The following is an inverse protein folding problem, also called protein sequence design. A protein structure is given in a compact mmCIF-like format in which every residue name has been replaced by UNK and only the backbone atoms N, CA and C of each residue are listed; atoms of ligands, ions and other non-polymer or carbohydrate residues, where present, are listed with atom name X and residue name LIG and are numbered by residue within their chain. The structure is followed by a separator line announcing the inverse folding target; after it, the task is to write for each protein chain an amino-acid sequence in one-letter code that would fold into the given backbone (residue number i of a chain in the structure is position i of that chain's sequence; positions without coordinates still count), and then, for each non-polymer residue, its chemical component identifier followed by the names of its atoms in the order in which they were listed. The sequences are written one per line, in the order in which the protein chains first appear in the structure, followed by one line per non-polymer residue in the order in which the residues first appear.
data_IF_709227890029
#
_entry.id   IF_709227890029
#
_cell.length_a   1.000
_cell.length_b   1.000
_cell.length_c   1.000
_cell.angle_alpha   90.00
_cell.angle_beta   90.00
_cell.angle_gamma   90.00
#
_symmetry.space_group_name_H-M   'P 1'
#
loop_
_entity.id
_entity.type
_entity.pdbx_description
1 polymer ?
#
# COMPACT_ATOMS: atom_id res chain seq x y z
N UNK A 1 17.42 -7.78 12.42
CA UNK A 1 16.69 -6.66 12.73
C UNK A 1 17.81 -5.69 12.00
N UNK A 2 17.61 -4.70 10.73
CA UNK A 2 18.64 -3.70 10.17
C UNK A 2 18.95 -2.52 10.42
N UNK A 3 19.27 -1.63 10.81
CA UNK A 3 19.90 -0.40 10.87
C UNK A 3 19.90 0.33 9.60
N UNK A 4 19.10 1.33 8.75
CA UNK A 4 19.65 2.39 7.92
C UNK A 4 19.67 3.95 8.37
N UNK A 5 20.65 4.26 7.71
CA UNK A 5 21.09 5.78 7.94
C UNK A 5 20.26 6.63 6.77
N UNK A 6 19.29 7.77 7.26
CA UNK A 6 19.02 8.47 5.98
C UNK A 6 20.08 9.13 5.35
N UNK A 7 20.48 8.42 3.98
CA UNK A 7 21.17 9.02 3.07
C UNK A 7 20.76 10.19 2.45
N UNK A 8 21.74 11.66 2.33
CA UNK A 8 20.95 12.49 1.49
C UNK A 8 20.48 12.41 0.50
N UNK A 9 19.44 12.76 0.16
CA UNK A 9 19.05 12.96 -1.28
C UNK A 9 19.34 12.04 -2.43
N UNK A 10 18.69 10.68 -2.83
CA UNK A 10 18.75 10.07 -3.54
C UNK A 10 18.64 10.59 -5.23
N UNK A 11 19.68 10.48 -6.17
CA UNK A 11 19.18 11.00 -7.46
C UNK A 11 17.40 10.69 -8.16
N UNK A 12 17.02 9.78 -7.31
CA UNK A 12 15.79 9.81 -7.68
C UNK A 12 14.50 11.38 -7.43
N UNK A 13 15.34 12.18 -7.33
CA UNK A 13 14.61 13.25 -6.70
C UNK A 13 14.39 14.61 -7.63
N UNK A 14 14.97 14.07 -8.92
CA UNK A 14 15.52 14.28 -10.43
C UNK A 14 14.47 13.81 -11.49
N UNK A 15 13.33 13.51 -11.36
CA UNK A 15 12.77 13.10 -12.67
C UNK A 15 11.65 14.30 -13.29
N UNK A 16 12.92 14.61 -14.25
CA UNK A 16 11.97 15.87 -15.62
C UNK A 16 10.83 14.81 -16.09
N UNK A 17 9.70 15.05 -15.86
CA UNK A 17 8.53 14.21 -16.83
C UNK A 17 8.41 15.44 -17.67
N UNK A 18 7.32 14.80 -18.91
CA UNK A 18 7.21 15.98 -19.89
C UNK A 18 5.59 16.41 -19.68
N UNK A 19 5.21 17.43 -20.28
CA UNK A 19 3.89 17.75 -19.96
C UNK A 19 3.42 16.70 -20.21
N UNK A 20 3.34 16.19 -20.94
CA UNK A 20 1.96 15.24 -21.89
C UNK A 20 1.63 14.04 -21.03
N UNK A 21 2.88 13.68 -20.37
CA UNK A 21 2.32 12.60 -19.14
C UNK A 21 1.13 12.76 -17.97
N UNK A 22 1.01 14.66 -17.65
CA UNK A 22 0.52 14.67 -17.01
C UNK A 22 -1.23 15.21 -17.55
N UNK A 23 -1.17 15.23 -18.99
CA UNK A 23 -2.45 14.66 -19.85
C UNK A 23 -2.90 13.51 -19.96
N UNK A 24 -4.28 12.97 -19.03
CA UNK A 24 -5.15 12.08 -19.72
C UNK A 24 -5.46 11.49 -20.63
N UNK A 25 -4.99 10.41 -21.54
CA UNK A 25 -5.22 9.81 -22.88
C UNK A 25 -7.18 9.43 -22.36
N UNK A 26 -7.48 9.24 -23.60
CA UNK A 26 -9.13 8.68 -23.87
C UNK A 26 -9.13 7.21 -23.31
N UNK A 27 -8.42 6.50 -23.67
CA UNK A 27 -8.15 5.42 -23.25
C UNK A 27 -8.19 5.11 -21.47
N UNK A 28 -7.89 6.35 -20.64
CA UNK A 28 -7.80 6.11 -19.06
C UNK A 28 -8.83 6.80 -18.76
N UNK A 29 -9.31 7.82 -19.83
CA UNK A 29 -10.75 8.81 -19.29
C UNK A 29 -11.92 7.78 -19.45
N UNK A 30 -11.84 6.77 -20.37
CA UNK A 30 -12.65 5.51 -20.63
C UNK A 30 -12.81 4.52 -19.10
N UNK A 31 -11.77 4.25 -19.20
CA UNK A 31 -11.21 3.10 -18.29
C UNK A 31 -11.70 3.42 -16.78
N UNK A 32 -11.71 5.04 -16.46
CA UNK A 32 -12.17 5.11 -15.22
C UNK A 32 -13.47 5.43 -15.10
N UNK A 33 -14.04 6.01 -15.87
CA UNK A 33 -15.44 6.12 -16.14
C UNK A 33 -16.23 4.52 -15.99
N UNK A 34 -15.59 3.48 -16.91
CA UNK A 34 -16.02 2.13 -16.42
C UNK A 34 -15.72 1.73 -15.19
N UNK A 35 -14.86 1.88 -14.36
CA UNK A 35 -14.57 1.49 -13.02
C UNK A 35 -15.40 1.94 -11.90
N UNK A 36 -15.83 3.64 -11.95
CA UNK A 36 -16.86 4.32 -11.53
C UNK A 36 -18.32 3.69 -11.15
N UNK A 37 -18.52 3.10 -13.41
CA UNK A 37 -19.95 2.65 -13.02
C UNK A 37 -19.82 1.47 -12.22
N UNK A 38 -19.02 0.52 -12.50
CA UNK A 38 -18.44 -1.00 -11.75
C UNK A 38 -18.35 -0.59 -10.46
N UNK A 39 -17.91 0.05 -9.79
CA UNK A 39 -17.65 0.59 -8.34
C UNK A 39 -19.48 1.07 -7.75
N UNK A 40 -19.74 1.84 -8.39
CA UNK A 40 -21.59 1.77 -7.90
C UNK A 40 -22.20 1.03 -8.40
N UNK A 41 -22.38 0.30 -9.55
CA UNK A 41 -23.51 -1.42 -9.04
C UNK A 41 -22.54 -1.97 -8.06
N UNK A 42 -21.58 -2.52 -7.73
CA UNK A 42 -21.31 -3.28 -6.48
C UNK A 42 -21.74 -2.74 -5.14
N UNK A 43 -21.57 -1.38 -5.63
CA UNK A 43 -22.18 -0.93 -4.12
C UNK A 43 -23.40 -0.54 -3.72
N UNK A 44 -24.11 -0.74 -4.80
CA UNK A 44 -25.91 -0.98 -4.71
C UNK A 44 -26.15 -2.34 -4.27
N UNK A 45 -24.46 -3.11 -4.30
CA UNK A 45 -25.11 -5.02 -4.05
C UNK A 45 -25.34 -5.19 -2.43
N UNK A 46 -25.94 -5.64 -1.70
CA UNK A 46 -25.77 -6.22 -0.21
C UNK A 46 -24.51 -7.04 0.01
N UNK A 47 -23.53 -6.74 0.37
CA UNK A 47 -22.67 -7.48 0.53
C UNK A 47 -22.95 -8.71 1.71
N UNK A 48 -23.15 -10.23 1.13
CA UNK A 48 -23.11 -11.46 2.52
C UNK A 48 -21.83 -11.28 3.78
N UNK A 49 -22.11 -11.74 4.39
CA UNK A 49 -21.18 -11.88 5.36
C UNK A 49 -20.92 -13.23 5.28
N UNK A 50 -20.60 -14.12 4.04
CA UNK A 50 -20.11 -15.01 4.10
C UNK A 50 -18.78 -14.54 2.62
N UNK A 51 -19.66 -13.55 2.04
CA UNK A 51 -18.26 -13.02 1.28
C UNK A 51 -17.19 -12.24 1.75
N UNK A 52 -17.61 -11.10 2.87
CA UNK A 52 -16.68 -10.30 3.96
C UNK A 52 -15.82 -11.48 4.39
N UNK A 53 -16.48 -12.33 5.03
CA UNK A 53 -15.11 -13.06 5.80
C UNK A 53 -14.14 -14.29 4.76
N UNK A 54 -14.79 -14.52 3.39
CA UNK A 54 -14.29 -15.17 2.66
C UNK A 54 -12.71 -14.56 1.91
N UNK A 55 -13.24 -13.17 1.77
CA UNK A 55 -12.39 -12.09 1.58
C UNK A 55 -11.53 -11.84 2.70
N UNK A 56 -11.63 -11.58 3.74
CA UNK A 56 -10.75 -11.39 4.96
C UNK A 56 -9.73 -12.30 4.94
N UNK A 57 -9.88 -13.65 5.04
CA UNK A 57 -9.27 -15.20 5.18
C UNK A 57 -8.08 -14.87 3.66
N UNK A 58 -8.80 -14.49 2.99
CA UNK A 58 -7.67 -14.19 1.64
C UNK A 58 -6.93 -13.63 1.69
N UNK A 59 -7.28 -12.38 2.20
CA UNK A 59 -6.18 -11.40 2.36
C UNK A 59 -5.16 -11.25 3.31
N UNK A 60 -5.63 -12.08 4.79
CA UNK A 60 -4.70 -13.10 5.72
C UNK A 60 -3.67 -13.76 5.05
N UNK A 61 -3.83 -14.32 4.28
CA UNK A 61 -3.15 -15.22 3.39
C UNK A 61 -2.35 -14.39 2.09
N UNK A 62 -2.54 -13.53 2.06
CA UNK A 62 -2.10 -12.72 0.43
C UNK A 62 -0.23 -12.21 0.93
N UNK A 63 -0.13 -11.86 2.52
CA UNK A 63 1.33 -11.38 2.69
C UNK A 63 1.57 -12.70 4.05
N UNK A 64 2.66 -13.16 3.87
CA UNK A 64 3.55 -14.02 5.15
C UNK A 64 4.11 -12.94 5.93
N UNK A 65 4.75 -12.39 5.50
CA UNK A 65 5.71 -11.15 6.70
C UNK A 65 5.03 -9.86 6.39
N UNK A 66 5.78 -8.82 7.17
CA UNK A 66 5.28 -7.41 7.33
C UNK A 66 6.35 -6.70 7.59
N UNK A 67 6.76 -5.60 6.90
CA UNK A 67 8.14 -5.10 7.13
C UNK A 67 7.75 -3.77 7.79
N UNK A 68 7.73 -3.29 9.10
CA UNK A 68 8.03 -2.19 9.75
C UNK A 68 9.35 -1.19 9.71
N UNK A 69 9.54 -0.26 9.67
CA UNK A 69 10.43 0.66 9.64
C UNK A 69 9.75 1.99 10.52
N UNK A 70 10.99 1.70 11.01
CA UNK A 70 10.72 2.85 12.73
C UNK A 70 11.85 3.80 12.23
N UNK A 71 11.78 5.51 12.31
CA UNK A 71 12.45 6.46 12.26
C UNK A 71 12.46 6.91 13.46
N UNK A 72 14.04 7.07 13.75
CA UNK A 72 14.49 7.99 14.71
C UNK A 72 14.56 9.21 14.98
N UNK A 73 14.54 10.01 15.58
CA UNK A 73 14.89 11.61 15.70
C UNK A 73 16.32 11.63 14.66
N UNK A 74 17.12 10.79 14.98
CA UNK A 74 18.69 11.13 14.80
C UNK A 74 18.57 11.05 13.51
N UNK A 75 17.65 10.41 12.70
CA UNK A 75 17.95 10.07 11.40
C UNK A 75 18.21 8.61 10.94
N UNK A 76 18.12 7.60 12.19
CA UNK A 76 18.30 6.00 12.01
C UNK A 76 17.02 5.80 11.91
N UNK A 77 16.96 4.66 10.88
CA UNK A 77 15.85 4.02 10.21
C UNK A 77 15.95 2.41 10.87
N UNK A 78 15.11 2.11 11.74
CA UNK A 78 14.94 0.73 12.20
C UNK A 78 14.13 -0.61 11.40
N UNK A 79 14.36 -1.40 10.65
CA UNK A 79 13.66 -2.20 10.01
C UNK A 79 13.60 -3.59 10.45
N UNK A 80 12.30 -3.88 11.17
CA UNK A 80 12.18 -5.19 11.66
C UNK A 80 11.27 -5.86 10.48
N UNK A 81 11.00 -6.92 10.69
CA UNK A 81 10.25 -7.93 9.62
C UNK A 81 9.52 -8.72 10.96
N UNK A 82 8.35 -8.67 10.44
CA UNK A 82 7.29 -9.35 11.88
C UNK A 82 6.29 -10.32 10.64
N UNK A 83 5.63 -11.26 11.51
CA UNK A 83 4.59 -11.94 10.91
C UNK A 83 3.51 -10.96 10.68
N UNK A 84 2.13 -11.15 9.90
CA UNK A 84 0.71 -9.87 9.91
C UNK A 84 -0.17 -10.31 10.83
N UNK A 85 0.09 -11.36 11.71
CA UNK A 85 -0.49 -11.72 12.94
C UNK A 85 -0.16 -11.49 14.32
N UNK A 86 1.24 -10.68 14.42
CA UNK A 86 2.10 -10.63 15.49
C UNK A 86 1.15 -9.22 16.24
N UNK A 87 0.85 -9.34 17.72
CA UNK A 87 0.58 -8.09 18.44
C UNK A 87 1.20 -6.88 18.24
N UNK A 88 0.71 -5.90 17.92
CA UNK A 88 1.66 -4.70 18.50
C UNK A 88 2.36 -4.70 19.62
N UNK A 89 2.46 -5.50 20.78
CA UNK A 89 3.55 -5.21 21.56
C UNK A 89 5.23 -6.16 20.92
N UNK A 90 4.96 -6.92 20.41
CA UNK A 90 5.60 -7.03 19.26
C UNK A 90 6.77 -6.41 18.81
N UNK A 91 6.50 -5.28 18.73
CA UNK A 91 7.26 -3.83 18.34
C UNK A 91 7.69 -3.36 19.07
N UNK A 92 7.34 -3.58 20.37
CA UNK A 92 8.18 -2.02 21.61
C UNK A 92 8.49 -3.77 22.74
N UNK A 93 8.84 -4.82 22.40
CA UNK A 93 10.37 -5.63 23.24
C UNK A 93 11.26 -5.60 21.99
#
# INVERSE_FOLDING_TARGET
VKVFFAVAESVAAKIELPDSFYKRSAEEVRREAELRKKKFEESQLLIPKSLREKQAKAAKKRYTRTIIRIQFPDGAVLQGVFAPWEPTSALYE
#
